data_IF_028910314053
#
_entry.id   IF_028910314053
#
_cell.length_a   1.000
_cell.length_b   1.000
_cell.length_c   1.000
_cell.angle_alpha   90.00
_cell.angle_beta   90.00
_cell.angle_gamma   90.00
#
_symmetry.space_group_name_H-M   'P 1'
#
loop_
_entity.id
_entity.type
_entity.pdbx_description
1 polymer ?
#
# COMPACT_ATOMS: atom_id res chain seq x y z
N UNK A 1 14.81 13.10 -8.31
CA UNK A 1 13.93 12.04 -8.86
C UNK A 1 12.74 11.97 -8.97
N UNK A 2 11.65 12.00 -9.62
CA UNK A 2 10.07 11.65 -9.51
C UNK A 2 9.94 10.44 -8.65
N UNK A 3 9.38 10.67 -7.67
CA UNK A 3 8.32 9.81 -6.80
C UNK A 3 6.76 9.88 -7.28
N UNK A 4 6.78 8.54 -7.63
CA UNK A 4 4.99 8.28 -8.11
C UNK A 4 4.06 7.42 -6.85
N UNK A 5 3.26 7.63 -6.24
CA UNK A 5 2.88 7.01 -5.39
C UNK A 5 0.95 7.05 -5.72
N UNK A 6 0.74 5.35 -5.11
CA UNK A 6 -0.99 5.68 -4.94
C UNK A 6 -1.27 4.79 -3.56
N UNK A 7 -2.39 5.74 -3.07
CA UNK A 7 -2.67 5.25 -1.30
C UNK A 7 -4.23 4.98 -1.89
N UNK A 8 -4.49 4.72 -0.65
CA UNK A 8 -6.45 4.33 -0.57
C UNK A 8 -6.61 3.65 0.87
N UNK A 9 -7.48 3.53 1.18
CA UNK A 9 -8.40 2.83 2.09
C UNK A 9 -8.89 1.70 2.28
N UNK A 10 -8.83 0.46 3.31
CA UNK A 10 -9.55 -0.73 3.44
C UNK A 10 -10.61 -0.27 4.22
N UNK A 11 -11.43 -1.67 4.14
CA UNK A 11 -13.10 -1.91 4.65
C UNK A 11 -12.95 -2.97 4.65
N UNK A 12 -12.50 -4.13 5.74
CA UNK A 12 -12.41 -5.59 6.03
C UNK A 12 -13.11 -5.46 7.28
N UNK A 13 -13.72 -4.55 8.29
CA UNK A 13 -14.60 -4.49 9.43
C UNK A 13 -15.04 -2.96 9.26
N UNK A 14 -16.12 -3.33 10.15
CA UNK A 14 -16.96 -2.40 10.35
C UNK A 14 -16.19 -1.50 11.78
N UNK A 15 -15.56 0.10 11.53
CA UNK A 15 -14.93 0.55 13.03
C UNK A 15 -15.62 1.08 13.72
N UNK A 16 -16.76 2.47 12.88
CA UNK A 16 -17.77 2.94 13.00
C UNK A 16 -17.75 4.13 12.08
N UNK A 17 -19.32 4.98 12.21
CA UNK A 17 -19.89 5.94 11.17
C UNK A 17 -19.16 7.63 11.64
N UNK A 18 -19.24 8.52 10.96
CA UNK A 18 -19.15 9.87 11.57
C UNK A 18 -20.53 10.09 12.08
N UNK A 19 -20.53 10.84 13.33
CA UNK A 19 -21.72 10.99 14.31
C UNK A 19 -22.80 12.05 13.21
N UNK A 20 -22.34 12.71 12.66
CA UNK A 20 -22.40 13.91 11.96
C UNK A 20 -23.18 13.62 10.54
N UNK A 21 -22.79 12.52 9.89
CA UNK A 21 -22.65 11.95 8.37
C UNK A 21 -22.94 10.32 8.93
N UNK A 22 -23.83 9.62 9.25
CA UNK A 22 -24.00 8.09 9.45
C UNK A 22 -23.42 7.04 8.30
N UNK A 23 -23.89 7.57 6.82
CA UNK A 23 -23.58 7.08 5.42
C UNK A 23 -22.07 7.05 5.26
N UNK A 24 -20.94 7.53 6.00
CA UNK A 24 -19.78 8.06 6.05
C UNK A 24 -19.04 6.92 6.72
N UNK A 25 -18.45 5.60 6.18
CA UNK A 25 -17.85 4.74 7.01
C UNK A 25 -16.31 5.06 7.26
N UNK A 26 -15.99 4.52 8.22
CA UNK A 26 -14.83 4.88 8.47
C UNK A 26 -13.71 3.74 7.90
N UNK A 27 -12.64 4.04 7.73
CA UNK A 27 -11.69 2.62 6.68
C UNK A 27 -11.00 1.96 7.88
N UNK A 28 -10.96 0.90 7.85
CA UNK A 28 -10.15 -0.21 8.50
C UNK A 28 -8.81 0.19 8.81
N UNK A 29 -8.31 0.44 8.12
CA UNK A 29 -6.83 0.47 7.55
C UNK A 29 -6.11 1.52 6.42
N UNK A 30 -4.99 1.51 6.03
CA UNK A 30 -4.68 2.73 4.73
C UNK A 30 -3.58 2.09 3.96
N UNK A 31 -3.36 1.79 2.88
CA UNK A 31 -2.31 1.09 2.22
C UNK A 31 -1.84 2.31 1.60
N UNK A 32 -0.04 2.41 1.27
CA UNK A 32 0.38 2.96 0.49
C UNK A 32 1.75 2.03 -0.24
N UNK A 33 1.27 2.47 -1.82
CA UNK A 33 2.76 2.08 -2.64
C UNK A 33 3.35 3.38 -3.42
N UNK A 34 4.71 3.36 -3.56
CA UNK A 34 5.63 4.15 -3.68
C UNK A 34 6.87 3.23 -4.62
N UNK A 35 6.93 4.15 -5.94
CA UNK A 35 8.09 4.09 -6.51
C UNK A 35 8.99 5.03 -6.98
N UNK A 36 10.62 5.02 -6.75
CA UNK A 36 11.29 5.72 -7.82
C UNK A 36 11.60 5.79 -9.31
N UNK A 37 12.12 6.75 -9.72
CA UNK A 37 12.42 6.24 -11.22
C UNK A 37 11.52 6.40 -11.97
N UNK A 38 11.73 5.70 -13.65
CA UNK A 38 10.83 5.80 -14.57
C UNK A 38 9.37 4.36 -14.44
N UNK A 39 10.04 3.89 -13.85
CA UNK A 39 9.10 2.73 -13.76
C UNK A 39 9.39 1.72 -12.45
N UNK A 40 8.34 1.28 -11.61
CA UNK A 40 8.95 -0.25 -10.64
C UNK A 40 9.74 -1.46 -11.14
N UNK A 41 9.75 -1.33 -12.27
CA UNK A 41 10.46 -2.69 -12.79
C UNK A 41 12.09 -1.81 -13.07
N UNK A 42 12.15 -0.69 -13.47
CA UNK A 42 13.79 0.23 -13.82
C UNK A 42 14.07 0.84 -11.82
N UNK A 43 13.33 0.72 -11.15
CA UNK A 43 13.37 1.57 -10.25
C UNK A 43 13.16 0.76 -8.83
N UNK A 44 13.32 1.68 -7.83
CA UNK A 44 12.92 1.02 -6.36
C UNK A 44 11.65 0.97 -5.79
N UNK A 45 11.22 0.20 -5.44
CA UNK A 45 9.57 0.16 -5.07
C UNK A 45 9.06 0.24 -3.05
N UNK A 46 8.39 0.37 -2.75
CA UNK A 46 7.83 -0.21 -1.09
C UNK A 46 6.10 -0.13 -1.31
N UNK A 47 5.99 -0.53 -0.22
CA UNK A 47 4.71 -1.30 -0.19
C UNK A 47 4.25 -1.33 1.37
N UNK A 48 3.06 -0.35 1.98
CA UNK A 48 2.78 -0.28 3.23
C UNK A 48 1.50 -0.28 3.57
N UNK A 49 1.38 -1.16 4.43
CA UNK A 49 -0.01 -1.09 5.02
C UNK A 49 -0.58 -1.08 6.15
N UNK A 50 -1.15 -0.17 7.14
CA UNK A 50 -1.26 0.23 8.48
C UNK A 50 -2.71 -0.50 8.30
N UNK A 51 -2.98 -0.72 9.61
CA UNK A 51 -4.23 -0.74 10.46
C UNK A 51 -4.86 0.48 11.15
N UNK A 52 -6.08 0.91 11.15
CA UNK A 52 -6.73 2.18 11.81
C UNK A 52 -6.63 2.54 13.30
N UNK A 53 -6.06 1.19 13.90
CA UNK A 53 -5.84 1.58 15.42
C UNK A 53 -3.86 1.22 15.81
N UNK A 54 -3.42 1.62 14.21
CA UNK A 54 -1.87 1.39 14.68
C UNK A 54 -1.53 2.39 15.42
N UNK A 55 -0.34 2.38 16.87
CA UNK A 55 -0.40 3.07 17.30
C UNK A 55 0.91 4.06 17.29
N UNK A 56 0.28 5.68 17.65
CA UNK A 56 1.42 6.50 16.94
C UNK A 56 2.75 6.31 17.25
N UNK A 57 3.09 5.76 18.09
CA UNK A 57 4.41 5.39 17.98
C UNK A 57 5.15 4.29 17.35
N UNK A 58 4.57 3.25 16.52
CA UNK A 58 4.84 2.27 15.71
C UNK A 58 5.66 2.90 14.62
N UNK A 59 7.08 2.19 14.24
CA UNK A 59 7.74 2.26 13.09
C UNK A 59 6.83 1.88 11.84
N UNK A 60 6.94 2.73 10.97
CA UNK A 60 5.94 2.33 9.43
C UNK A 60 7.05 1.14 8.79
N UNK A 61 8.23 0.67 9.24
CA UNK A 61 8.86 -0.43 8.95
C UNK A 61 8.47 -1.83 8.97
N UNK A 62 8.39 -1.87 9.97
CA UNK A 62 6.97 -2.89 10.43
C UNK A 62 5.65 -3.47 9.74
N UNK A 63 5.27 -2.41 9.12
CA UNK A 63 4.08 -2.72 8.45
C UNK A 63 4.72 -2.60 6.82
N UNK A 64 5.75 -2.69 6.51
CA UNK A 64 6.08 -2.85 4.79
C UNK A 64 5.53 -4.28 4.42
N UNK A 65 4.75 -4.43 3.57
CA UNK A 65 4.00 -5.27 2.60
C UNK A 65 4.39 -5.36 0.82
N UNK A 66 3.81 -6.41 0.32
CA UNK A 66 3.69 -6.88 -0.80
C UNK A 66 2.75 -6.13 -1.70
N UNK A 67 2.79 -5.68 -2.62
CA UNK A 67 1.73 -5.25 -3.64
C UNK A 67 0.39 -6.24 -3.92
N UNK A 68 0.86 -7.17 -4.30
CA UNK A 68 -0.28 -8.71 -3.99
C UNK A 68 -0.70 -8.49 -2.85
N UNK A 69 -0.25 -8.48 -1.61
CA UNK A 69 -0.76 -8.27 -0.32
C UNK A 69 -2.17 -7.34 -0.62
N UNK A 70 -1.63 -5.88 -0.55
CA UNK A 70 -2.80 -4.95 -0.73
C UNK A 70 -3.80 -5.41 -1.82
N UNK A 71 -3.16 -5.68 -3.16
CA UNK A 71 -4.58 -5.97 -4.12
C UNK A 71 -5.37 -6.74 -3.61
N UNK A 72 -5.18 -8.08 -2.79
CA UNK A 72 -6.22 -8.82 -2.05
C UNK A 72 -6.86 -8.35 -1.47
N UNK A 73 -6.70 -7.53 -0.67
CA UNK A 73 -7.23 -7.13 0.50
C UNK A 73 -8.36 -5.97 0.26
N UNK A 74 -7.95 -4.96 -1.29
CA UNK A 74 -8.78 -3.77 -1.61
C UNK A 74 -10.17 -4.73 -2.01
N UNK A 75 -11.62 -3.91 -1.35
CA UNK A 75 -12.52 -4.38 -2.23
C UNK A 75 -13.38 -2.95 -2.83
N UNK A 76 -13.39 -2.85 -4.26
CA UNK A 76 -13.27 -4.18 -5.24
C UNK A 76 -11.66 -4.20 -5.68
N UNK A 77 -11.34 -5.50 -6.14
CA UNK A 77 -10.11 -6.11 -6.12
C UNK A 77 -9.24 -5.25 -7.05
N UNK A 78 -8.14 -4.22 -6.79
CA UNK A 78 -7.95 -3.22 -7.35
C UNK A 78 -6.21 -4.02 -8.15
N UNK A 79 -5.93 -3.69 -9.71
CA UNK A 79 -4.66 -3.78 -9.63
C UNK A 79 -3.71 -2.92 -9.86
N UNK A 80 -2.95 -2.54 -9.62
CA UNK A 80 -1.34 -1.38 -9.67
C UNK A 80 -0.70 -2.06 -10.60
N UNK A 81 0.18 -0.97 -11.21
CA UNK A 81 1.22 -1.44 -12.23
C UNK A 81 0.86 -2.31 -13.19
N UNK A 82 -0.43 -1.74 -13.97
CA UNK A 82 -1.70 -2.89 -15.03
C UNK A 82 -0.91 -2.39 -16.41
N UNK A 83 -0.30 -1.36 -16.41
CA UNK A 83 0.45 -1.28 -17.97
C UNK A 83 1.95 -1.98 -17.89
N UNK A 84 2.52 -3.00 -16.57
CA UNK A 84 3.57 -3.82 -16.99
C UNK A 84 3.10 -5.14 -17.57
N UNK A 85 4.49 -5.63 -17.68
CA UNK A 85 3.53 -6.96 -18.64
C UNK A 85 3.51 -8.26 -18.11
N UNK A 86 2.52 -8.83 -17.54
CA UNK A 86 2.10 -9.98 -17.02
C UNK A 86 3.49 -10.82 -15.91
N UNK A 87 3.85 -11.25 -16.44
CA UNK A 87 5.29 -11.88 -15.85
C UNK A 87 6.21 -10.63 -15.00
N UNK A 88 6.29 -9.83 -15.66
CA UNK A 88 7.10 -8.68 -14.31
C UNK A 88 6.36 -8.30 -13.49
N UNK A 89 5.16 -8.07 -13.46
CA UNK A 89 3.92 -7.70 -12.88
C UNK A 89 3.92 -8.67 -10.84
N UNK A 90 3.84 -10.17 -11.60
CA UNK A 90 3.58 -11.01 -10.92
C UNK A 90 4.67 -11.61 -10.03
N UNK A 91 5.87 -10.62 -10.59
CA UNK A 91 7.48 -11.36 -9.96
C UNK A 91 7.55 -10.38 -9.06
N UNK A 92 7.19 -8.92 -9.30
CA UNK A 92 7.19 -7.42 -8.92
C UNK A 92 6.20 -7.69 -7.44
N UNK A 93 5.55 -7.75 -7.89
CA UNK A 93 4.12 -7.61 -6.84
C UNK A 93 4.20 -8.64 -5.52
N UNK A 94 4.84 -10.08 -5.89
CA UNK A 94 5.01 -10.72 -4.78
C UNK A 94 6.15 -10.69 -4.01
N UNK A 95 7.03 -10.26 -4.19
CA UNK A 95 7.93 -9.01 -3.38
C UNK A 95 8.13 -7.75 -2.40
N UNK A 96 8.63 -7.71 -1.39
CA UNK A 96 8.71 -6.51 -0.63
C UNK A 96 10.11 -5.86 -1.61
N UNK A 97 9.63 -4.85 -2.28
CA UNK A 97 10.50 -3.65 -2.88
C UNK A 97 11.52 -3.11 -1.54
N UNK A 98 12.93 -2.83 -2.15
CA UNK A 98 14.25 -2.50 -1.41
C UNK A 98 13.70 -0.73 -1.30
N UNK A 99 12.99 0.39 -1.68
CA UNK A 99 12.91 1.77 -1.50
C UNK A 99 12.67 1.89 0.26
N UNK A 100 12.15 0.79 1.19
CA UNK A 100 11.89 1.16 2.17
C UNK A 100 13.42 1.39 2.85
N UNK A 101 14.63 0.96 2.29
CA UNK A 101 15.66 0.63 2.49
C UNK A 101 16.19 2.03 2.89
N UNK A 102 16.03 2.56 1.90
CA UNK A 102 16.34 4.50 1.16
C UNK A 102 15.96 5.14 2.27
N UNK A 103 14.43 4.55 2.64
CA UNK A 103 14.00 5.14 3.77
C UNK A 103 14.17 4.96 5.11
N UNK A 104 15.34 4.48 5.32
CA UNK A 104 15.42 4.38 6.59
C UNK A 104 14.88 3.19 7.28
N UNK A 105 14.33 2.30 6.89
CA UNK A 105 14.18 0.80 7.67
C UNK A 105 15.31 -0.42 7.10
N UNK A 106 15.59 -1.24 8.62
CA UNK A 106 16.49 -2.43 8.25
C UNK A 106 16.28 -3.07 7.41
#
# INVERSE_FOLDING_TARGET
AAVWSVTGPLFERHIATLPAAPEVELPSGYWKIIFIGSSPDKGEYAAFLLDQATPKSASFCDYQVTVEEIERRTHPTLSFWSALPAGIARRLKSRKGTLAKEMGCP
#
